data_IF_586066916911
#
_entry.id   IF_586066916911
#
_cell.length_a   1.000
_cell.length_b   1.000
_cell.length_c   1.000
_cell.angle_alpha   90.00
_cell.angle_beta   90.00
_cell.angle_gamma   90.00
#
_symmetry.space_group_name_H-M   'P 1'
#
loop_
_entity.id
_entity.type
_entity.pdbx_description
1 polymer ?
#
# COMPACT_ATOMS: atom_id res chain seq x y z
N UNK A 1 -19.77 10.14 -0.39
CA UNK A 1 -19.38 11.52 0.49
C UNK A 1 -18.00 11.41 0.80
N UNK A 2 -17.37 12.37 1.34
CA UNK A 2 -15.96 12.53 1.83
C UNK A 2 -15.74 12.28 3.28
N UNK A 3 -17.23 12.63 4.41
CA UNK A 3 -17.41 12.31 5.40
C UNK A 3 -17.27 11.04 5.99
N UNK A 4 -17.34 9.99 5.51
CA UNK A 4 -16.98 8.75 6.28
C UNK A 4 -15.87 7.98 5.35
N UNK A 5 -15.84 6.46 5.72
CA UNK A 5 -14.19 6.01 5.41
C UNK A 5 -14.46 4.81 5.39
N UNK A 6 -13.51 3.73 5.07
CA UNK A 6 -13.55 2.11 4.71
C UNK A 6 -14.88 1.60 5.28
N UNK A 7 -16.03 1.95 5.36
CA UNK A 7 -17.38 1.00 5.25
C UNK A 7 -17.39 -0.11 4.15
N UNK A 8 -17.02 0.47 3.19
CA UNK A 8 -17.60 -0.95 1.57
C UNK A 8 -15.98 -0.78 1.09
N UNK A 9 -15.54 -1.41 0.78
CA UNK A 9 -14.62 -1.65 -0.40
C UNK A 9 -15.13 -1.36 -1.87
N UNK A 10 -14.85 -0.34 -2.30
CA UNK A 10 -15.08 0.47 -4.03
C UNK A 10 -15.15 -0.71 -5.08
N UNK A 11 -14.07 -1.50 -4.90
CA UNK A 11 -13.46 -2.39 -5.65
C UNK A 11 -14.36 -3.57 -5.77
N UNK A 12 -14.69 -4.44 -4.48
CA UNK A 12 -15.47 -5.50 -5.04
C UNK A 12 -17.05 -5.70 -4.32
N UNK A 13 -17.23 -4.31 -4.07
CA UNK A 13 -18.32 -3.85 -3.25
C UNK A 13 -19.26 -4.40 -2.04
N UNK A 14 -17.86 -5.14 -1.22
CA UNK A 14 -17.99 -5.40 0.32
C UNK A 14 -17.89 -4.45 1.04
N UNK A 15 -19.13 -5.10 1.86
CA UNK A 15 -19.49 -4.29 3.02
C UNK A 15 -18.46 -4.67 3.85
N UNK A 16 -18.04 -3.69 4.81
CA UNK A 16 -16.80 -3.65 5.72
C UNK A 16 -17.30 -3.16 7.04
N UNK A 17 -18.01 -2.89 7.40
CA UNK A 17 -18.61 -2.26 8.71
C UNK A 17 -19.93 -3.32 9.78
N UNK A 18 -20.10 -4.68 9.22
CA UNK A 18 -20.04 -6.15 9.77
C UNK A 18 -19.45 -6.83 10.51
N UNK A 19 -19.12 -7.35 11.33
CA UNK A 19 -18.44 -8.50 11.86
C UNK A 19 -19.17 -9.58 11.29
N UNK A 20 -18.53 -10.72 10.97
CA UNK A 20 -18.14 -11.74 11.08
C UNK A 20 -18.17 -13.07 11.89
N UNK A 21 -17.98 -12.43 13.40
CA UNK A 21 -18.25 -13.86 14.17
C UNK A 21 -19.29 -13.48 15.12
N UNK A 22 -19.83 -14.66 15.92
CA UNK A 22 -20.96 -14.46 16.95
C UNK A 22 -21.20 -13.32 17.76
N UNK A 23 -20.26 -11.99 17.90
CA UNK A 23 -20.13 -10.86 18.51
C UNK A 23 -21.65 -9.68 18.26
N UNK A 24 -21.96 -9.20 19.69
CA UNK A 24 -23.19 -8.33 19.71
C UNK A 24 -23.31 -7.42 18.29
N UNK A 25 -22.03 -6.77 18.08
CA UNK A 25 -21.92 -5.50 17.42
C UNK A 25 -22.60 -6.22 15.68
N UNK A 26 -23.77 -4.79 15.87
CA UNK A 26 -24.35 -5.30 14.10
C UNK A 26 -23.53 -4.93 13.19
N UNK A 27 -23.28 -3.63 13.14
CA UNK A 27 -22.00 -3.14 12.25
C UNK A 27 -21.61 -2.05 13.07
N UNK A 28 -20.30 -1.08 12.72
CA UNK A 28 -19.60 0.05 12.97
C UNK A 28 -19.18 0.78 11.87
N UNK A 29 -19.67 1.95 11.66
CA UNK A 29 -19.47 3.07 10.93
C UNK A 29 -18.31 3.79 11.10
N UNK A 30 -17.46 3.63 10.22
CA UNK A 30 -16.12 4.78 10.30
C UNK A 30 -16.37 6.54 10.00
N UNK A 31 -16.43 7.10 10.28
CA UNK A 31 -16.23 8.66 9.60
C UNK A 31 -15.67 9.39 10.47
N UNK A 32 -15.62 10.86 10.32
CA UNK A 32 -15.23 11.91 10.52
C UNK A 32 -15.35 13.03 11.95
N UNK A 33 -16.73 13.05 11.61
CA UNK A 33 -17.66 13.52 12.76
C UNK A 33 -18.76 12.64 13.10
N UNK A 34 -19.23 13.02 14.68
CA UNK A 34 -20.45 12.56 15.41
C UNK A 34 -21.47 12.44 14.39
N UNK A 35 -21.98 13.82 13.59
CA UNK A 35 -23.13 14.00 12.58
C UNK A 35 -22.81 13.22 11.68
N UNK A 36 -21.41 12.93 10.72
CA UNK A 36 -21.93 12.03 9.27
C UNK A 36 -21.49 11.02 10.06
N UNK A 37 -21.42 10.09 11.43
CA UNK A 37 -21.66 8.52 11.33
C UNK A 37 -23.13 8.51 12.01
N UNK A 38 -23.86 9.32 12.22
CA UNK A 38 -25.13 9.45 12.80
C UNK A 38 -25.90 9.43 11.49
N UNK A 39 -25.77 10.51 10.36
CA UNK A 39 -26.59 10.76 9.39
C UNK A 39 -26.42 9.26 8.67
N UNK A 40 -25.35 8.55 8.44
CA UNK A 40 -24.75 7.30 7.98
C UNK A 40 -26.11 6.07 8.70
N UNK A 41 -25.96 6.31 9.62
CA UNK A 41 -26.89 5.12 10.49
C UNK A 41 -28.12 4.98 9.90
N UNK A 42 -28.73 6.73 9.97
CA UNK A 42 -29.83 6.87 10.07
C UNK A 42 -30.49 6.46 8.24
N UNK A 43 -29.09 6.27 7.05
CA UNK A 43 -29.24 5.97 6.21
C UNK A 43 -29.66 4.50 5.59
N UNK A 44 -28.56 3.84 6.54
CA UNK A 44 -28.68 2.51 6.74
C UNK A 44 -30.19 1.52 6.70
N UNK A 45 -30.08 0.89 6.21
CA UNK A 45 -31.84 -0.21 6.34
C UNK A 45 -31.32 -1.34 6.92
N UNK A 46 -31.45 -1.79 8.14
CA UNK A 46 -31.01 -3.11 9.00
C UNK A 46 -32.79 -3.79 8.63
N UNK A 47 -32.40 -5.31 8.60
CA UNK A 47 -33.30 -6.30 9.02
C UNK A 47 -33.47 -7.01 10.31
N UNK A 48 -32.57 -6.19 11.52
CA UNK A 48 -32.34 -7.40 12.96
C UNK A 48 -32.74 -5.92 13.42
N UNK A 49 -33.53 -5.48 14.54
CA UNK A 49 -33.90 -4.53 15.16
C UNK A 49 -32.62 -4.26 15.91
N UNK A 50 -32.35 -3.06 16.66
CA UNK A 50 -31.09 -2.39 17.08
C UNK A 50 -31.27 -1.95 18.39
N UNK A 51 -30.82 -3.03 18.96
CA UNK A 51 -31.46 -3.11 21.01
C UNK A 51 -31.13 -1.55 20.96
N UNK A 52 -28.88 -0.94 20.78
CA UNK A 52 -28.43 -0.23 21.11
C UNK A 52 -27.27 0.50 20.23
N UNK A 53 -27.11 1.97 20.25
CA UNK A 53 -26.10 2.32 19.52
C UNK A 53 -25.06 3.57 20.43
N UNK A 54 -24.15 3.84 20.08
CA UNK A 54 -22.82 4.39 20.50
C UNK A 54 -22.15 5.15 19.85
N UNK A 55 -21.52 6.16 19.49
CA UNK A 55 -20.68 7.36 18.85
C UNK A 55 -19.02 6.69 19.61
N UNK A 56 -18.17 6.14 19.11
CA UNK A 56 -16.90 6.19 19.62
C UNK A 56 -16.11 7.17 19.27
N UNK A 57 -15.06 7.84 20.02
CA UNK A 57 -14.03 8.56 19.41
C UNK A 57 -12.87 7.94 19.68
N UNK A 58 -11.96 7.36 18.32
CA UNK A 58 -11.18 6.18 18.08
C UNK A 58 -9.68 6.42 17.76
N UNK A 59 -8.99 5.45 17.81
CA UNK A 59 -7.56 5.82 17.07
C UNK A 59 -7.59 5.41 15.46
N UNK A 60 -8.53 4.94 15.09
CA UNK A 60 -8.61 4.15 13.89
C UNK A 60 -8.74 4.84 12.62
N UNK A 61 -7.99 4.61 11.74
CA UNK A 61 -7.47 5.20 10.45
C UNK A 61 -6.47 6.18 10.89
N UNK A 62 -5.78 6.10 11.88
CA UNK A 62 -4.37 7.40 12.24
C UNK A 62 -3.15 7.07 12.11
N UNK A 63 -3.01 6.22 11.83
CA UNK A 63 -1.32 5.41 11.55
C UNK A 63 -0.66 5.82 12.97
N UNK A 64 -1.58 5.38 14.67
CA UNK A 64 -0.93 5.81 15.69
C UNK A 64 -0.16 4.77 16.51
N UNK A 65 -0.16 3.61 15.53
CA UNK A 65 0.65 2.33 15.76
C UNK A 65 2.13 2.52 14.82
N UNK A 66 2.24 3.22 13.95
CA UNK A 66 3.67 3.42 13.35
C UNK A 66 4.47 4.09 13.84
N UNK A 67 5.93 3.81 13.91
CA UNK A 67 7.00 4.59 14.80
C UNK A 67 8.14 4.49 13.49
N UNK A 68 8.28 5.71 13.32
CA UNK A 68 9.83 5.89 12.50
C UNK A 68 10.87 5.36 12.58
N UNK A 69 11.60 4.60 12.46
CA UNK A 69 13.18 4.23 12.66
C UNK A 69 14.06 5.18 12.22
N UNK A 70 15.29 5.31 12.15
CA UNK A 70 16.31 5.87 11.68
C UNK A 70 17.33 5.00 10.77
N UNK A 71 17.14 3.53 11.19
CA UNK A 71 17.93 3.01 10.51
C UNK A 71 17.57 1.16 10.74
N UNK A 72 17.82 0.82 9.76
CA UNK A 72 17.06 -0.55 9.85
C UNK A 72 17.73 -1.85 10.68
N UNK A 73 19.06 -1.64 11.23
CA UNK A 73 18.99 -2.56 12.13
C UNK A 73 18.77 -2.63 13.54
N UNK A 74 18.08 -1.16 13.76
CA UNK A 74 17.25 -1.01 14.90
C UNK A 74 15.59 -1.21 14.64
N UNK A 75 15.56 -1.76 14.08
CA UNK A 75 13.72 -2.42 13.47
C UNK A 75 13.92 -4.04 14.23
N UNK A 76 12.50 -3.74 15.41
CA UNK A 76 12.77 -4.79 16.05
C UNK A 76 11.11 -5.77 15.96
N UNK A 77 11.03 -6.84 15.94
CA UNK A 77 9.70 -7.24 16.23
C UNK A 77 8.59 -7.02 16.96
N UNK A 78 7.89 -7.40 16.60
CA UNK A 78 6.19 -6.58 17.02
C UNK A 78 6.32 -5.24 17.29
N UNK A 79 6.90 -4.42 16.76
CA UNK A 79 7.19 -3.03 16.84
C UNK A 79 6.60 -2.59 15.09
N UNK A 80 5.14 -1.67 14.64
CA UNK A 80 5.03 -1.50 13.61
C UNK A 80 6.14 -0.21 13.25
N UNK A 81 6.99 -0.66 11.95
CA UNK A 81 7.67 0.83 11.55
C UNK A 81 7.12 1.81 10.27
N UNK A 82 8.16 3.07 9.91
CA UNK A 82 8.16 3.55 8.95
C UNK A 82 9.60 3.60 8.70
N UNK A 83 10.47 2.48 7.54
CA UNK A 83 11.56 2.61 7.31
C UNK A 83 11.64 3.00 6.23
N UNK A 84 12.66 3.76 6.48
CA UNK A 84 13.21 4.63 4.47
C UNK A 84 14.74 3.81 4.59
N UNK A 85 14.50 3.00 2.66
CA UNK A 85 15.25 3.10 2.15
C UNK A 85 15.30 2.83 0.44
N UNK A 86 16.97 2.04 -0.05
CA UNK A 86 16.65 1.44 -1.32
C UNK A 86 16.41 0.28 -1.31
N UNK A 87 15.33 -0.04 -2.53
CA UNK A 87 15.09 -1.59 -2.87
C UNK A 87 16.51 -2.17 -3.30
N UNK A 88 16.94 -3.47 -2.94
CA UNK A 88 17.61 -4.18 -3.46
C UNK A 88 17.26 -5.37 -3.90
N UNK A 89 17.75 -5.09 -5.36
CA UNK A 89 16.93 -6.44 -6.28
C UNK A 89 16.10 -6.29 -6.94
N UNK A 90 15.45 -7.35 -7.50
CA UNK A 90 13.81 -7.23 -7.69
C UNK A 90 13.19 -7.79 -7.31
N UNK A 91 11.66 -7.02 -6.56
CA UNK A 91 10.97 -7.61 -6.29
C UNK A 91 10.44 -9.08 -6.50
N UNK A 92 10.57 -10.35 -5.35
CA UNK A 92 10.19 -11.83 -6.04
C UNK A 92 8.81 -12.52 -5.57
N UNK A 93 7.78 -13.02 -6.42
CA UNK A 93 6.72 -13.37 -6.50
C UNK A 93 6.58 -14.61 -5.77
N UNK A 94 6.31 -15.66 -4.78
CA UNK A 94 6.12 -16.42 -4.47
C UNK A 94 4.84 -17.19 -4.38
N UNK A 95 4.87 -18.52 -4.38
CA UNK A 95 3.52 -19.04 -4.23
C UNK A 95 2.37 -18.84 -3.34
N UNK A 96 1.20 -18.53 -3.93
CA UNK A 96 0.05 -17.53 -2.88
C UNK A 96 0.25 -16.38 -3.60
N UNK A 97 1.05 -16.17 -4.29
CA UNK A 97 1.00 -14.62 -5.01
C UNK A 97 1.43 -13.46 -4.37
N UNK A 98 2.31 -13.79 -3.21
CA UNK A 98 2.77 -12.38 -2.22
C UNK A 98 4.05 -12.49 -2.84
N UNK A 99 4.20 -10.99 -2.78
CA UNK A 99 5.61 -9.99 -3.44
C UNK A 99 6.40 -9.79 -2.28
N UNK A 100 7.77 -10.72 -2.35
CA UNK A 100 8.87 -10.06 -1.31
C UNK A 100 9.79 -8.83 -1.91
N UNK A 101 10.50 -7.79 -1.24
CA UNK A 101 11.01 -7.32 -1.87
C UNK A 101 11.87 -6.98 -0.36
N UNK A 102 13.26 -6.09 -0.74
CA UNK A 102 14.20 -5.95 0.25
C UNK A 102 14.47 -4.86 0.26
N UNK A 103 14.51 -3.96 1.20
CA UNK A 103 14.88 -2.42 1.45
C UNK A 103 16.29 -2.87 2.13
N UNK A 104 17.38 -2.00 1.84
CA UNK A 104 18.44 -1.83 2.25
C UNK A 104 18.95 0.09 2.83
N UNK A 105 19.70 0.04 3.79
CA UNK A 105 20.13 1.39 4.41
C UNK A 105 21.74 1.05 4.31
N UNK A 106 22.53 1.80 5.08
CA UNK A 106 23.65 1.91 5.30
C UNK A 106 24.02 0.66 6.50
N UNK A 107 23.08 0.43 7.43
CA UNK A 107 23.25 -0.19 8.58
C UNK A 107 23.14 -2.14 8.25
N UNK A 108 21.64 -2.24 7.23
CA UNK A 108 21.84 -3.76 6.48
C UNK A 108 20.50 -3.63 5.97
N UNK A 109 20.09 -4.75 5.41
CA UNK A 109 19.08 -5.20 4.26
C UNK A 109 17.91 -5.92 5.42
N UNK A 110 16.66 -5.30 4.94
CA UNK A 110 15.46 -6.34 5.69
C UNK A 110 14.25 -6.49 4.28
N UNK A 111 13.59 -7.67 4.66
CA UNK A 111 12.50 -7.96 4.25
C UNK A 111 11.31 -7.67 4.07
N UNK A 112 10.79 -7.26 2.85
CA UNK A 112 9.42 -6.77 3.18
C UNK A 112 8.31 -7.62 2.59
N UNK A 113 7.48 -7.60 3.17
CA UNK A 113 6.40 -8.25 2.32
C UNK A 113 4.70 -7.99 1.68
N UNK A 114 4.49 -8.16 0.79
CA UNK A 114 3.09 -7.25 0.60
C UNK A 114 2.66 -8.66 0.22
N UNK A 115 1.53 -9.27 1.10
CA UNK A 115 0.35 -10.23 1.04
C UNK A 115 -0.38 -10.14 -0.14
N UNK A 116 -0.92 -11.29 -0.76
CA UNK A 116 -2.13 -11.31 -1.67
C UNK A 116 -3.14 -10.40 -1.52
N UNK A 117 -3.69 -10.45 -0.38
CA UNK A 117 -4.49 -9.75 -0.28
C UNK A 117 -4.60 -8.65 0.14
N UNK A 118 -3.17 -8.12 0.09
CA UNK A 118 -2.65 -6.62 -0.24
C UNK A 118 -3.18 -5.70 -1.87
N UNK A 119 -3.57 -6.64 -2.40
CA UNK A 119 -4.09 -6.02 -3.83
C UNK A 119 -3.42 -5.18 -4.62
N UNK A 120 -3.67 -4.46 -4.82
CA UNK A 120 -3.37 -2.67 -5.22
C UNK A 120 -2.25 -2.64 -4.40
N UNK A 121 -1.83 -2.66 -3.46
CA UNK A 121 -0.59 -2.70 -2.88
C UNK A 121 0.78 -3.83 -3.09
N UNK A 122 0.18 -4.68 -3.40
CA UNK A 122 0.81 -5.77 -3.94
C UNK A 122 1.28 -5.82 -5.22
N UNK A 123 0.70 -5.11 -6.19
CA UNK A 123 0.72 -4.34 -7.38
C UNK A 123 1.91 -3.97 -7.38
N UNK A 124 1.66 -2.67 -6.83
CA UNK A 124 2.72 -1.64 -6.76
C UNK A 124 4.09 -2.54 -6.14
N UNK A 125 4.52 -2.96 -5.37
CA UNK A 125 5.51 -3.86 -4.53
C UNK A 125 6.26 -4.99 -5.88
N UNK A 126 5.31 -5.23 -6.85
CA UNK A 126 5.90 -6.05 -7.82
C UNK A 126 6.55 -5.08 -9.14
N UNK A 127 6.00 -3.92 -9.13
CA UNK A 127 6.75 -3.01 -9.83
C UNK A 127 7.85 -1.89 -9.44
N UNK A 128 8.49 -2.35 -7.62
CA UNK A 128 9.82 -2.00 -7.48
C UNK A 128 10.62 -2.28 -8.74
N UNK A 129 11.94 -1.87 -8.45
CA UNK A 129 13.29 -2.09 -9.17
C UNK A 129 14.37 -1.84 -8.22
N UNK A 130 15.38 -2.76 -8.19
CA UNK A 130 16.45 -2.06 -7.59
C UNK A 130 17.07 -0.41 -7.64
N UNK A 131 17.21 0.26 -6.24
CA UNK A 131 17.75 1.49 -6.47
C UNK A 131 16.49 2.37 -6.14
N UNK A 132 15.29 2.03 -6.56
CA UNK A 132 14.42 2.93 -6.03
C UNK A 132 14.33 3.18 -4.64
N UNK A 133 14.13 4.63 -4.16
CA UNK A 133 14.14 4.86 -2.87
C UNK A 133 12.84 4.97 -2.31
N UNK A 134 12.20 4.20 -1.47
CA UNK A 134 10.70 3.99 -0.79
C UNK A 134 10.84 4.31 0.82
N UNK A 135 9.90 4.54 1.29
CA UNK A 135 9.68 4.28 2.94
C UNK A 135 8.30 3.61 3.36
N UNK A 136 8.58 2.36 3.88
CA UNK A 136 7.72 0.82 4.05
C UNK A 136 7.58 1.19 5.17
N UNK A 137 5.81 0.90 5.57
CA UNK A 137 4.91 1.38 7.13
C UNK A 137 4.64 -0.59 7.23
N UNK A 138 4.51 -0.89 8.28
CA UNK A 138 4.18 -2.29 8.93
C UNK A 138 4.24 -2.94 9.82
N UNK A 139 3.53 -3.47 10.22
CA UNK A 139 4.26 -4.12 11.55
C UNK A 139 5.05 -5.18 11.24
N UNK A 140 6.13 -5.57 11.95
CA UNK A 140 7.10 -6.72 12.28
C UNK A 140 6.93 -7.75 12.54
N UNK A 141 7.37 -9.03 11.46
CA UNK A 141 7.03 -10.21 12.07
C UNK A 141 8.45 -10.74 12.63
N UNK A 142 8.92 -11.59 13.81
CA UNK A 142 9.85 -12.19 14.00
C UNK A 142 10.27 -13.14 12.82
N UNK A 143 11.85 -13.33 12.96
CA UNK A 143 12.55 -14.26 12.21
C UNK A 143 11.92 -15.57 12.63
N UNK A 144 12.01 -16.80 12.11
CA UNK A 144 11.69 -18.32 12.18
C UNK A 144 12.39 -18.75 10.85
N UNK A 145 12.98 -20.45 11.18
CA UNK A 145 13.83 -20.86 11.04
C UNK A 145 14.05 -21.12 9.40
N UNK A 146 12.79 -20.88 8.49
CA UNK A 146 11.92 -20.69 6.69
C UNK A 146 12.06 -18.84 6.38
N UNK A 147 11.89 -18.39 7.42
CA UNK A 147 12.20 -16.66 6.76
C UNK A 147 12.83 -15.94 7.99
N UNK A 148 13.57 -15.21 7.41
CA UNK A 148 14.27 -14.06 7.95
C UNK A 148 13.27 -12.57 8.59
N UNK A 149 13.43 -11.67 9.36
CA UNK A 149 12.28 -10.20 10.20
C UNK A 149 12.13 -9.87 8.89
N UNK A 150 11.29 -9.64 8.60
CA UNK A 150 10.08 -9.49 7.72
C UNK A 150 9.14 -8.04 8.23
N UNK A 151 9.25 -6.74 7.37
CA UNK A 151 7.80 -5.61 7.57
C UNK A 151 6.78 -6.54 6.92
N UNK A 152 5.77 -6.52 6.77
CA UNK A 152 4.15 -7.24 6.69
C UNK A 152 3.88 -5.64 6.26
N UNK A 153 4.06 -5.06 4.77
CA UNK A 153 3.54 -3.59 4.07
C UNK A 153 2.41 -3.70 4.54
N UNK A 154 1.85 -2.34 5.22
CA UNK A 154 0.28 -1.53 4.77
C UNK A 154 0.35 -1.15 4.05
N UNK A 155 1.73 -0.21 3.99
CA UNK A 155 1.88 1.66 3.23
C UNK A 155 3.22 1.35 2.43
N UNK A 156 3.54 1.60 1.31
CA UNK A 156 4.42 2.01 0.89
C UNK A 156 4.69 3.90 0.33
N UNK A 157 5.49 4.37 0.69
CA UNK A 157 5.78 5.67 0.04
C UNK A 157 7.00 5.51 -0.74
N UNK A 158 6.53 5.52 -2.28
CA UNK A 158 7.48 5.98 -3.03
C UNK A 158 8.41 7.64 -3.31
N UNK A 159 10.05 7.51 -3.18
CA UNK A 159 10.36 8.93 -2.68
C UNK A 159 10.80 8.84 -4.16
N UNK A 160 11.85 8.41 -5.36
CA UNK A 160 12.08 8.43 -6.33
C UNK A 160 12.29 7.04 -6.57
N UNK A 161 12.29 7.23 -8.04
CA UNK A 161 12.46 5.95 -8.83
C UNK A 161 13.91 5.94 -9.33
N UNK A 162 14.12 4.61 -9.74
CA UNK A 162 15.58 4.46 -10.72
C UNK A 162 15.46 4.55 -12.02
N UNK A 163 16.25 4.29 -12.97
CA UNK A 163 16.10 5.01 -13.38
C UNK A 163 16.21 3.35 -14.74
N UNK A 164 15.04 3.03 -15.34
CA UNK A 164 14.77 1.83 -16.13
C UNK A 164 15.55 1.48 -17.50
N UNK A 165 16.65 0.91 -17.49
CA UNK A 165 17.76 0.90 -18.80
C UNK A 165 16.84 -0.41 -19.27
N UNK A 166 16.96 -1.01 -20.78
CA UNK A 166 17.22 -1.88 -21.06
C UNK A 166 17.46 -2.04 -22.30
N UNK A 167 18.15 -3.34 -22.92
CA UNK A 167 19.24 -3.13 -23.98
C UNK A 167 18.87 -3.77 -25.19
N UNK A 168 18.60 -3.36 -25.90
CA UNK A 168 17.95 -3.36 -27.79
C UNK A 168 18.99 -3.84 -28.70
N UNK A 169 18.19 -4.72 -29.20
CA UNK A 169 19.32 -4.75 -30.55
C UNK A 169 19.43 -3.17 -31.15
N UNK A 170 20.63 -3.70 -32.35
CA UNK A 170 20.62 -2.29 -33.00
C UNK A 170 19.98 -2.04 -33.85
N UNK A 171 19.72 -0.87 -34.56
CA UNK A 171 18.66 -1.01 -36.22
C UNK A 171 20.26 -0.86 -37.42
N UNK A 172 19.65 -1.60 -38.02
CA UNK A 172 20.46 -1.98 -39.34
C UNK A 172 20.69 -0.55 -39.89
N UNK A 173 22.00 -0.39 -40.74
CA UNK A 173 22.17 0.86 -41.06
C UNK A 173 22.19 1.15 -42.24
N UNK A 174 21.79 -0.16 -42.90
CA UNK A 174 21.76 0.13 -44.18
C UNK A 174 19.69 -0.16 -44.54
N UNK A 175 18.71 -0.64 -43.70
CA UNK A 175 17.63 -0.87 -44.26
C UNK A 175 16.78 -0.39 -42.71
N UNK A 176 17.65 -0.14 -41.57
CA UNK A 176 16.55 0.42 -40.19
C UNK A 176 15.83 -0.49 -39.58
N UNK A 177 15.60 -1.61 -39.96
CA UNK A 177 15.42 -2.47 -39.73
C UNK A 177 16.22 -3.32 -38.37
N UNK A 178 15.29 -3.49 -37.15
CA UNK A 178 15.92 -4.14 -36.17
C UNK A 178 17.00 -5.42 -36.10
N UNK A 179 18.06 -5.44 -35.98
CA UNK A 179 18.73 -6.86 -36.37
C UNK A 179 18.64 -8.13 -35.05
N UNK A 180 19.03 -8.88 -35.46
CA UNK A 180 18.88 -10.07 -35.26
C UNK A 180 20.16 -10.35 -34.26
N UNK A 181 20.49 -11.00 -33.04
CA UNK A 181 21.87 -11.20 -32.29
C UNK A 181 22.05 -12.78 -32.60
N UNK A 182 23.51 -13.18 -33.36
CA UNK A 182 23.91 -14.19 -33.81
C UNK A 182 24.85 -15.17 -33.18
N UNK A 183 24.49 -14.57 -31.52
CA UNK A 183 25.73 -15.13 -30.80
C UNK A 183 26.39 -14.68 -29.80
N UNK A 184 26.15 -15.06 -28.71
CA UNK A 184 27.72 -13.85 -27.93
C UNK A 184 28.95 -13.41 -28.20
N UNK A 185 29.16 -12.41 -28.48
CA UNK A 185 30.18 -12.03 -29.15
C UNK A 185 30.58 -12.04 -30.42
N UNK A 186 29.47 -12.54 -31.64
CA UNK A 186 29.24 -12.71 -32.64
C UNK A 186 28.38 -11.45 -33.42
N UNK A 187 28.38 -10.34 -32.61
CA UNK A 187 27.55 -9.25 -33.25
C UNK A 187 25.94 -9.90 -33.76
N UNK A 188 25.64 -8.77 -34.72
CA UNK A 188 24.20 -8.76 -35.22
C UNK A 188 23.91 -9.33 -37.08
N UNK A 189 22.93 -9.99 -37.61
CA UNK A 189 22.60 -9.75 -38.42
C UNK A 189 20.94 -9.26 -38.96
N UNK A 190 21.05 -8.84 -39.86
CA UNK A 190 20.17 -8.09 -40.52
C UNK A 190 18.87 -8.80 -41.17
N UNK A 191 17.93 -9.73 -40.94
CA UNK A 191 17.08 -10.49 -41.65
C UNK A 191 16.65 -9.99 -43.14
N UNK A 192 16.67 -8.85 -43.20
CA UNK A 192 16.01 -8.31 -44.50
C UNK A 192 16.78 -7.58 -45.26
N UNK A 193 18.33 -7.55 -45.01
CA UNK A 193 19.27 -7.38 -46.39
C UNK A 193 20.08 -7.99 -46.31
N UNK A 194 20.66 -9.00 -44.89
CA UNK A 194 21.59 -9.81 -45.01
C UNK A 194 23.08 -8.65 -44.36
N UNK A 195 22.88 -7.47 -43.82
CA UNK A 195 23.87 -7.04 -43.41
C UNK A 195 24.57 -7.66 -42.06
N UNK A 196 25.88 -7.85 -42.01
CA UNK A 196 26.10 -8.84 -40.48
C UNK A 196 26.78 -7.57 -40.17
N UNK A 197 26.54 -6.95 -38.55
CA UNK A 197 27.75 -5.86 -37.91
C UNK A 197 28.55 -6.68 -36.84
N UNK A 198 29.48 -7.26 -36.75
CA UNK A 198 30.58 -7.79 -36.27
C UNK A 198 30.57 -7.11 -34.73
N UNK A 199 30.89 -6.04 -34.70
CA UNK A 199 31.15 -5.03 -33.81
C UNK A 199 30.50 -4.40 -33.22
N UNK A 200 28.58 -4.03 -33.88
CA UNK A 200 27.41 -3.45 -32.75
C UNK A 200 27.40 -3.67 -32.11
N UNK A 201 26.55 -2.84 -31.14
CA UNK A 201 26.82 -3.55 -29.59
C UNK A 201 24.87 -3.25 -28.92
N UNK A 202 24.60 -3.78 -28.40
CA UNK A 202 23.11 -3.34 -27.51
C UNK A 202 23.19 -2.20 -27.35
N UNK A 203 22.24 -1.31 -27.47
CA UNK A 203 21.97 0.45 -27.79
C UNK A 203 20.73 0.13 -25.82
N UNK A 204 21.33 1.25 -25.34
CA UNK A 204 20.98 1.33 -24.22
C UNK A 204 19.91 1.84 -24.03
N UNK A 205 18.60 1.76 -24.34
CA UNK A 205 16.99 2.35 -23.94
C UNK A 205 16.99 3.17 -22.70
N UNK A 206 16.47 4.08 -22.23
CA UNK A 206 15.40 4.59 -20.92
C UNK A 206 13.90 4.61 -21.07
N UNK A 207 13.66 3.54 -20.32
CA UNK A 207 12.55 2.98 -20.95
C UNK A 207 11.10 3.47 -19.32
N UNK A 208 10.08 4.78 -19.50
CA UNK A 208 9.46 5.17 -18.70
C UNK A 208 8.70 4.10 -17.87
N UNK A 209 8.35 4.58 -16.69
CA UNK A 209 7.91 3.41 -15.57
C UNK A 209 6.53 3.66 -15.57
N UNK A 210 5.72 3.35 -15.38
CA UNK A 210 4.18 3.13 -15.17
C UNK A 210 3.77 3.62 -13.48
N UNK A 211 4.83 3.30 -13.08
CA UNK A 211 4.45 3.47 -11.29
C UNK A 211 5.43 4.91 -11.25
N UNK A 212 4.78 5.60 -10.22
CA UNK A 212 4.80 6.93 -10.14
C UNK A 212 5.08 7.51 -8.81
N UNK A 213 5.81 8.09 -7.87
CA UNK A 213 6.03 9.08 -6.51
C UNK A 213 4.64 9.07 -6.17
N UNK A 214 5.12 8.89 -4.58
CA UNK A 214 3.37 8.44 -3.68
C UNK A 214 3.36 7.88 -2.99
N UNK A 215 2.38 7.99 -2.35
CA UNK A 215 1.79 7.02 -1.03
C UNK A 215 0.68 5.64 -1.98
N UNK A 216 1.02 4.57 -1.72
CA UNK A 216 0.49 3.54 -2.00
C UNK A 216 0.14 2.96 -0.47
N UNK A 217 -1.61 2.48 -0.76
CA UNK A 217 -2.45 1.53 0.85
C UNK A 217 -2.58 0.90 0.22
N UNK A 218 -2.97 -0.77 0.81
CA UNK A 218 -3.72 -1.69 0.60
C UNK A 218 -4.85 -1.36 0.63
N UNK A 219 -5.73 -2.05 -0.29
CA UNK A 219 -7.12 -1.51 -0.51
C UNK A 219 -7.67 -1.79 0.94
N UNK A 220 -9.38 -0.85 1.29
CA UNK A 220 -9.89 -1.03 2.83
C UNK A 220 -10.62 -2.12 2.95
N UNK A 221 -10.44 -3.35 2.49
CA UNK A 221 -10.63 -5.10 2.41
C UNK A 221 -9.59 -5.17 3.38
N UNK A 222 -8.22 -4.88 3.48
CA UNK A 222 -6.92 -5.66 3.92
C UNK A 222 -6.31 -4.62 4.46
N UNK A 223 -7.06 -3.12 4.85
CA UNK A 223 -6.04 -1.97 6.06
C UNK A 223 -6.28 -2.31 7.16
N UNK A 224 -5.40 -2.19 8.10
CA UNK A 224 -6.08 -2.74 9.36
C UNK A 224 -7.11 -1.65 10.40
N UNK A 225 -7.15 -2.01 11.16
CA UNK A 225 -8.09 -0.61 12.21
C UNK A 225 -7.04 0.43 12.32
N UNK A 226 -5.59 0.47 12.68
CA UNK A 226 -5.71 1.88 12.83
C UNK A 226 -4.33 2.76 11.12
N UNK A 227 -4.73 1.50 10.43
CA UNK A 227 -3.74 1.92 8.83
C UNK A 227 -4.92 3.33 8.66
N UNK A 228 -4.11 4.56 8.46
CA UNK A 228 -4.87 5.61 7.62
C UNK A 228 -5.06 5.60 5.86
N UNK A 229 -6.42 5.52 5.64
CA UNK A 229 -7.09 5.39 4.51
C UNK A 229 -6.46 6.59 3.67
N UNK A 230 -6.30 6.53 2.53
CA UNK A 230 -5.90 7.47 1.39
C UNK A 230 -6.79 8.66 1.24
N UNK A 231 -8.07 8.56 1.23
CA UNK A 231 -8.98 9.13 1.69
C UNK A 231 -9.14 10.45 2.96
N UNK A 232 -7.97 10.46 3.95
CA UNK A 232 -7.71 10.77 5.47
C UNK A 232 -6.39 11.75 4.92
N UNK A 233 -5.79 11.78 4.16
CA UNK A 233 -4.52 12.54 3.57
C UNK A 233 -4.89 13.92 3.38
N UNK A 234 -4.54 14.73 4.18
CA UNK A 234 -4.86 16.61 3.82
C UNK A 234 -5.61 17.14 4.25
N UNK A 235 -6.88 16.29 5.39
CA UNK A 235 -7.40 16.54 6.42
C UNK A 235 -7.52 16.32 7.68
N UNK A 236 -6.14 16.09 8.18
CA UNK A 236 -5.58 16.26 9.71
C UNK A 236 -6.03 17.38 10.43
N UNK A 237 -6.80 16.81 11.81
CA UNK A 237 -6.76 17.39 12.86
C UNK A 237 -5.98 18.49 13.24
N UNK A 238 -5.97 19.39 12.71
CA UNK A 238 -4.57 20.52 13.46
C UNK A 238 -5.55 21.50 14.67
N UNK A 239 -4.40 21.16 16.10
CA UNK A 239 -5.15 21.61 16.67
C UNK A 239 -6.78 21.90 17.29
N UNK A 240 -6.60 20.42 18.01
CA UNK A 240 -7.67 20.20 18.75
C UNK A 240 -7.59 21.19 20.16
N UNK A 241 -7.70 22.20 20.41
CA UNK A 241 -8.27 23.22 21.91
C UNK A 241 -8.67 22.03 22.52
N UNK A 242 -8.22 21.63 23.51
CA UNK A 242 -8.46 20.45 24.82
C UNK A 242 -9.73 20.94 25.14
N UNK A 243 -11.03 20.02 24.31
CA UNK A 243 -12.61 20.11 24.85
C UNK A 243 -12.72 18.81 25.01
N UNK A 244 -11.54 18.47 26.12
CA UNK A 244 -11.06 17.28 27.07
C UNK A 244 -12.18 16.94 28.33
N UNK A 245 -13.11 17.86 28.40
CA UNK A 245 -13.42 18.57 29.65
C UNK A 245 -15.01 18.24 29.29
N UNK A 246 -15.44 18.17 27.79
CA UNK A 246 -17.32 18.11 27.70
C UNK A 246 -17.66 17.00 27.25
N UNK A 247 -18.37 16.34 28.20
CA UNK A 247 -18.82 15.53 28.04
C UNK A 247 -19.94 15.58 27.38
N UNK A 248 -20.31 14.81 25.96
CA UNK A 248 -20.79 15.63 25.07
C UNK A 248 -22.54 14.90 25.42
N UNK A 249 -23.28 15.28 25.75
CA UNK A 249 -24.75 14.13 26.15
C UNK A 249 -25.17 13.30 25.49
N UNK A 250 -25.31 12.14 25.53
CA UNK A 250 -26.01 11.20 25.24
C UNK A 250 -27.25 11.75 24.37
N UNK A 251 -28.33 12.39 25.28
CA UNK A 251 -29.54 12.91 24.97
C UNK A 251 -29.05 13.92 23.47
N UNK A 252 -28.97 14.77 23.47
CA UNK A 252 -28.51 15.37 21.91
C UNK A 252 -28.26 14.72 20.84
N UNK A 253 -27.85 12.99 20.76
CA UNK A 253 -28.24 12.83 19.51
C UNK A 253 -29.31 11.64 19.86
N UNK A 254 -30.45 11.36 20.77
CA UNK A 254 -30.98 10.56 20.88
C UNK A 254 -33.03 11.07 20.58
N UNK A 255 -32.94 12.43 20.97
CA UNK A 255 -34.41 12.74 20.28
C UNK A 255 -34.81 12.50 18.91
N UNK A 256 -34.33 11.90 18.28
CA UNK A 256 -34.97 11.03 16.96
C UNK A 256 -35.79 9.69 16.83
N UNK A 257 -35.54 9.41 18.05
CA UNK A 257 -35.83 7.64 17.80
C UNK A 257 -36.87 7.39 18.47
N UNK A 258 -38.18 8.70 19.30
CA UNK A 258 -39.01 8.47 20.25
C UNK A 258 -40.32 8.47 19.46
N UNK A 259 -40.64 8.28 18.00
CA UNK A 259 -41.66 8.73 17.33
C UNK A 259 -41.01 8.08 16.12
N UNK A 260 -41.80 6.39 16.62
CA UNK A 260 -42.46 5.40 15.30
C UNK A 260 -42.47 4.29 16.20
#
# INVERSE_FOLDING_TARGET
GNLTFNNVDPETGRILITPRGPDPILYGIRGESPEAVKLAHEMIRFHEPIERWVIFRTNHGTDAHLRRVSLIKDVKPYNPVIVQGRVEGNPIIIPGGHVIFRVKDESGIIDCAAYEQTGSLRKIASMLIEGDLVEVCGGVRPPSRKRPKTINVEKIRIISLAEKVVFQNPLCPVCGKRMKSIGRGKGFECYKCGFHGTNLMKIKVKVERTLKTGIYIAPPRSERHLTKPLSRYGIEKGNVTRLFDDVIPYNLFFESYAEN
#
